data_IF_358468071900
#
_entry.id   IF_358468071900
#
_cell.length_a   1.000
_cell.length_b   1.000
_cell.length_c   1.000
_cell.angle_alpha   90.00
_cell.angle_beta   90.00
_cell.angle_gamma   90.00
#
_symmetry.space_group_name_H-M   'P 1'
#
loop_
_entity.id
_entity.type
_entity.pdbx_description
1 polymer ?
#
# COMPACT_ATOMS: atom_id res chain seq x y z
N UNK A 1 -12.36 10.55 -2.14
CA UNK A 1 -10.68 10.38 -2.56
C UNK A 1 -10.02 9.59 -3.07
N UNK A 2 -9.83 9.33 -4.00
CA UNK A 2 -9.16 8.03 -4.39
C UNK A 2 -7.39 8.09 -3.84
N UNK A 3 -6.75 7.57 -2.87
CA UNK A 3 -5.75 7.86 -2.77
C UNK A 3 -5.05 6.69 -3.28
N UNK A 4 -5.27 5.86 -4.30
CA UNK A 4 -4.30 4.50 -4.85
C UNK A 4 -3.74 5.42 -6.26
N UNK A 5 -2.75 4.73 -6.92
CA UNK A 5 -1.72 5.17 -7.90
C UNK A 5 -1.80 6.39 -7.91
N UNK A 6 -1.52 6.64 -6.65
CA UNK A 6 -0.62 8.50 -6.76
C UNK A 6 0.71 8.20 -6.24
N UNK A 7 1.13 9.45 -6.97
CA UNK A 7 2.83 9.53 -6.22
C UNK A 7 2.75 10.23 -4.99
N UNK A 8 3.46 9.81 -3.63
CA UNK A 8 3.64 10.00 -2.24
C UNK A 8 5.31 10.69 -2.57
N UNK A 9 5.13 11.96 -1.50
CA UNK A 9 6.24 13.00 -1.33
C UNK A 9 5.91 12.48 0.40
N UNK A 10 7.92 12.54 0.65
CA UNK A 10 8.07 12.70 1.79
C UNK A 10 9.20 13.53 2.05
N UNK A 11 9.16 15.06 2.78
CA UNK A 11 10.23 16.12 2.94
C UNK A 11 11.02 16.59 1.72
N UNK A 12 9.75 16.67 0.68
CA UNK A 12 9.72 17.27 -0.26
C UNK A 12 10.26 16.93 -1.77
N UNK A 13 10.43 15.09 -1.31
CA UNK A 13 11.47 14.28 -2.41
C UNK A 13 9.78 13.42 -2.52
N UNK A 14 10.28 12.40 -3.62
CA UNK A 14 9.11 11.42 -3.93
C UNK A 14 9.82 10.50 -2.87
N UNK A 15 8.34 9.70 -2.28
CA UNK A 15 8.99 8.56 -1.95
C UNK A 15 8.57 7.38 -2.43
N UNK A 16 7.35 7.24 -2.87
CA UNK A 16 6.91 5.81 -3.41
C UNK A 16 5.47 6.11 -4.20
N UNK A 17 4.61 4.99 -4.41
CA UNK A 17 3.86 5.63 -4.78
C UNK A 17 2.49 4.28 -4.11
N UNK A 18 1.40 4.67 -4.17
CA UNK A 18 0.58 4.49 -2.79
C UNK A 18 -0.75 3.40 -4.19
N UNK A 19 -0.17 2.06 -3.19
CA UNK A 19 -1.24 0.69 -3.61
C UNK A 19 -2.46 0.24 -3.07
N UNK A 20 -2.61 0.64 -1.62
CA UNK A 20 -3.39 -0.38 -1.32
C UNK A 20 -4.02 0.80 -0.08
N UNK A 21 -5.05 0.58 0.46
CA UNK A 21 -5.11 1.14 2.33
C UNK A 21 -5.89 -0.29 3.00
N UNK A 22 -5.06 -0.41 3.86
CA UNK A 22 -5.32 -1.55 4.70
C UNK A 22 -5.23 -1.59 6.09
N UNK A 23 -5.96 -1.82 6.94
CA UNK A 23 -6.20 -1.52 8.43
C UNK A 23 -5.42 -0.06 8.58
N UNK A 24 -6.21 0.85 8.41
CA UNK A 24 -6.33 2.11 8.81
C UNK A 24 -4.11 2.91 8.18
N UNK A 25 -3.40 1.96 7.32
CA UNK A 25 -2.53 2.59 6.60
C UNK A 25 -2.89 2.50 5.37
N UNK A 26 -1.99 3.08 4.96
CA UNK A 26 -2.04 3.67 3.26
C UNK A 26 -0.80 3.27 3.34
N UNK A 27 -0.60 1.79 2.15
CA UNK A 27 0.20 1.08 1.57
C UNK A 27 0.72 1.92 0.29
N UNK A 28 2.58 2.23 0.69
CA UNK A 28 3.08 2.40 -0.21
C UNK A 28 4.16 2.08 -1.39
N UNK A 29 4.53 1.63 -2.22
CA UNK A 29 5.44 0.84 -2.92
C UNK A 29 6.71 1.51 -2.89
N UNK A 30 7.59 1.26 -2.08
CA UNK A 30 9.25 1.83 -2.22
C UNK A 30 9.69 1.01 -2.85
N UNK A 31 10.17 1.26 -4.56
CA UNK A 31 11.28 0.04 -4.44
C UNK A 31 10.98 -1.34 -4.79
N UNK A 32 11.52 -2.27 -3.94
CA UNK A 32 10.91 -3.50 -3.97
C UNK A 32 10.31 -3.59 -2.64
N UNK A 33 10.22 -2.26 -1.40
CA UNK A 33 9.66 -2.63 -0.78
C UNK A 33 8.15 -2.30 -0.52
N UNK A 34 7.63 -2.30 1.14
CA UNK A 34 5.92 -2.21 0.86
C UNK A 34 6.07 -1.70 2.17
N UNK A 35 5.60 -0.09 2.42
CA UNK A 35 5.51 0.66 3.90
C UNK A 35 4.26 1.15 4.29
N UNK A 36 3.67 0.46 5.06
CA UNK A 36 2.18 0.74 5.80
C UNK A 36 2.61 2.15 6.68
N UNK A 37 1.85 3.00 5.83
CA UNK A 37 1.42 4.17 6.50
C UNK A 37 0.93 4.75 7.32
N UNK A 38 0.81 5.64 8.25
CA UNK A 38 -0.48 5.27 9.58
C UNK A 38 -1.15 6.60 8.49
N UNK A 39 -2.28 6.37 8.59
CA UNK A 39 -3.74 7.39 8.17
C UNK A 39 -3.40 9.16 8.32
N UNK A 40 -3.25 8.88 9.83
CA UNK A 40 -2.90 10.16 10.54
C UNK A 40 -1.97 10.90 10.17
N UNK A 41 -0.94 10.24 9.25
CA UNK A 41 0.64 10.99 8.93
C UNK A 41 0.21 11.25 7.25
N UNK A 42 -0.73 10.76 6.93
CA UNK A 42 -0.95 11.02 5.33
C UNK A 42 -2.17 12.35 5.11
N UNK A 43 -1.22 13.34 4.48
CA UNK A 43 -1.81 14.48 4.17
C UNK A 43 -2.64 14.51 2.32
N UNK A 44 -3.32 14.89 2.27
CA UNK A 44 -4.10 14.78 0.95
C UNK A 44 -3.70 16.83 0.62
N UNK A 45 -2.47 16.71 -0.85
CA UNK A 45 -2.37 18.23 -1.28
C UNK A 45 -2.75 18.03 -2.69
N UNK A 46 -4.17 18.53 -3.05
CA UNK A 46 -4.81 18.18 -4.68
C UNK A 46 -4.54 16.83 -5.43
N UNK A 47 -3.66 16.48 -5.81
CA UNK A 47 -3.41 15.03 -7.03
C UNK A 47 -1.99 14.61 -5.71
N UNK A 48 -1.91 15.00 -4.60
CA UNK A 48 -0.41 14.19 -4.28
C UNK A 48 -1.16 14.02 -3.21
N UNK A 49 -0.06 12.90 -2.77
CA UNK A 49 -0.28 12.78 -1.37
C UNK A 49 1.28 13.09 -0.59
N UNK A 50 1.44 13.64 0.71
CA UNK A 50 2.28 14.12 1.45
C UNK A 50 2.22 13.26 2.85
N UNK A 51 3.42 12.61 3.17
CA UNK A 51 3.64 12.21 4.48
C UNK A 51 4.31 13.23 5.47
N UNK A 52 3.60 13.51 6.61
CA UNK A 52 4.46 14.12 8.02
C UNK A 52 5.45 12.60 8.49
N UNK A 53 6.26 12.95 9.53
CA UNK A 53 6.67 12.25 10.19
C UNK A 53 6.58 10.45 10.46
N UNK A 54 6.85 9.48 10.84
CA UNK A 54 6.39 8.28 11.16
C UNK A 54 7.49 7.53 11.15
N UNK A 55 7.09 6.34 12.06
CA UNK A 55 8.52 5.59 12.74
C UNK A 55 8.45 4.40 11.16
N UNK A 56 9.51 4.93 11.05
CA UNK A 56 9.56 3.67 9.17
C UNK A 56 9.78 2.54 9.24
N UNK A 57 10.53 1.99 10.45
CA UNK A 57 10.93 0.63 10.68
C UNK A 57 9.44 -0.17 10.95
N UNK A 58 8.79 0.48 11.42
CA UNK A 58 7.23 -0.08 12.40
C UNK A 58 6.53 -0.28 11.02
N UNK A 59 6.74 1.22 9.95
CA UNK A 59 5.55 0.98 8.29
C UNK A 59 6.22 -0.29 7.82
N UNK A 60 7.58 -0.36 7.82
CA UNK A 60 8.04 -1.82 6.55
C UNK A 60 7.63 -2.83 7.31
N UNK A 61 7.66 -3.23 8.48
CA UNK A 61 7.06 -4.65 9.17
C UNK A 61 5.95 -4.97 9.44
N UNK A 62 4.65 -4.01 9.09
CA UNK A 62 3.64 -3.90 8.66
C UNK A 62 3.50 -3.89 7.19
N UNK A 63 4.38 -3.43 6.17
CA UNK A 63 4.01 -3.37 4.55
C UNK A 63 4.43 -4.93 4.50
N UNK A 64 5.27 -5.62 5.14
CA UNK A 64 5.60 -6.98 5.15
C UNK A 64 4.47 -7.93 5.21
N UNK A 65 3.96 -7.94 6.57
CA UNK A 65 2.80 -8.71 6.99
C UNK A 65 1.56 -8.66 6.01
N UNK A 66 0.99 -6.66 5.83
CA UNK A 66 0.37 -7.15 4.56
C UNK A 66 0.69 -7.79 3.28
N UNK A 67 2.04 -8.12 2.82
CA UNK A 67 2.58 -8.53 2.02
C UNK A 67 2.07 -9.90 1.75
N UNK A 68 2.21 -10.79 2.76
CA UNK A 68 2.07 -11.87 3.17
C UNK A 68 0.50 -12.84 2.92
N UNK A 69 -0.11 -11.24 3.35
CA UNK A 69 -1.66 -11.71 3.78
C UNK A 69 -2.20 -11.59 1.70
N UNK A 70 -1.66 -10.19 1.17
CA UNK A 70 -2.01 -9.92 -0.11
C UNK A 70 -2.05 -11.47 -1.28
N UNK A 71 -0.38 -12.62 -1.01
CA UNK A 71 -0.21 -12.97 -1.41
C UNK A 71 -1.41 -14.61 -1.30
N UNK A 72 -1.52 -14.82 -0.25
CA UNK A 72 -2.23 -15.50 0.13
C UNK A 72 -3.82 -15.32 -0.38
N UNK A 73 -4.52 -14.08 -0.27
CA UNK A 73 -5.27 -14.48 -0.75
C UNK A 73 -5.39 -14.10 -2.40
N UNK A 74 -4.30 -13.98 -3.18
CA UNK A 74 -4.21 -14.20 -4.91
C UNK A 74 -4.12 -16.03 -4.83
N UNK A 75 -3.96 -16.58 -3.81
CA UNK A 75 -3.65 -18.18 -4.13
C UNK A 75 -5.18 -19.04 -3.58
N UNK A 76 -5.85 -18.49 -2.66
CA UNK A 76 -7.42 -19.21 -2.46
C UNK A 76 -8.25 -18.46 -3.29
N UNK A 77 -8.26 -16.98 -3.76
CA UNK A 77 -8.95 -16.56 -4.80
C UNK A 77 -9.35 -16.85 -5.79
N UNK A 78 -7.67 -17.20 -6.70
CA UNK A 78 -7.55 -18.19 -7.77
C UNK A 78 -7.88 -19.30 -7.67
N UNK A 79 -7.78 -20.15 -6.76
CA UNK A 79 -9.44 -21.50 -7.02
C UNK A 79 -10.33 -21.42 -6.63
N UNK A 80 -11.06 -20.29 -5.77
CA UNK A 80 -12.11 -20.00 -5.97
C UNK A 80 -13.10 -19.45 -6.78
N UNK A 81 -12.21 -18.64 -7.77
CA UNK A 81 -12.70 -18.17 -9.25
C UNK A 81 -12.93 -18.85 -10.16
N UNK A 82 -12.94 -20.21 -10.27
CA UNK A 82 -13.19 -20.79 -11.36
C UNK A 82 -12.99 -20.76 -12.66
N UNK A 83 -11.99 -20.69 -13.03
CA UNK A 83 -11.27 -21.41 -14.30
C UNK A 83 -12.17 -23.03 -14.50
N UNK A 84 -13.33 -22.77 -14.37
CA UNK A 84 -13.90 -23.55 -14.75
C UNK A 84 -14.50 -23.75 -16.73
N UNK A 85 -13.22 -24.98 -17.04
CA UNK A 85 -13.92 -25.20 -18.22
C UNK A 85 -14.50 -24.74 -19.46
N UNK A 86 -13.46 -23.68 -20.31
CA UNK A 86 -13.49 -23.59 -21.83
C UNK A 86 -13.60 -24.57 -22.36
N UNK A 87 -14.62 -25.14 -22.80
CA UNK A 87 -15.27 -25.77 -23.90
C UNK A 87 -13.97 -26.57 -24.66
#
# INVERSE_FOLDING_TARGET
MDLICRFVFKDGKEFGESIDVYNNHLIVKVRERFIAVPMNCVIFDGEKIVLKDFDEERAEELGIKWLEKSKAVDEEELKNFGFGDGD
#
